data_IF_177291408998
#
_entry.id   IF_177291408998
#
_cell.length_a   1.000
_cell.length_b   1.000
_cell.length_c   1.000
_cell.angle_alpha   90.00
_cell.angle_beta   90.00
_cell.angle_gamma   90.00
#
_symmetry.space_group_name_H-M   'P 1'
#
loop_
_entity.id
_entity.type
_entity.pdbx_description
1 polymer ?
#
# COMPACT_ATOMS: atom_id res chain seq x y z
N UNK A 1 -5.32 -28.48 12.97
CA UNK A 1 -5.51 -29.45 11.45
C UNK A 1 -4.24 -29.51 10.95
N UNK A 2 -4.26 -30.84 10.22
CA UNK A 2 -2.83 -30.85 9.52
C UNK A 2 -3.43 -29.96 7.87
N UNK A 3 -2.20 -29.24 7.80
CA UNK A 3 -2.24 -28.53 6.58
C UNK A 3 -1.27 -28.85 5.62
N UNK A 4 -1.99 -29.12 4.24
CA UNK A 4 -0.56 -29.88 3.67
C UNK A 4 0.20 -28.67 3.09
N UNK A 5 1.90 -29.27 3.28
CA UNK A 5 2.77 -28.96 2.53
C UNK A 5 3.55 -28.98 1.73
N UNK A 6 3.29 -28.06 0.63
CA UNK A 6 3.96 -28.19 -0.55
C UNK A 6 5.29 -27.56 -0.81
N UNK A 7 6.45 -28.14 -0.95
CA UNK A 7 7.53 -27.70 -1.19
C UNK A 7 7.73 -27.03 -2.55
N UNK A 8 8.08 -25.86 -3.05
CA UNK A 8 8.26 -25.43 -4.66
C UNK A 8 8.93 -24.61 -4.49
N UNK A 9 9.80 -24.43 -5.80
CA UNK A 9 10.67 -23.18 -5.93
C UNK A 9 9.50 -22.36 -6.74
N UNK A 10 10.15 -20.76 -6.33
CA UNK A 10 9.18 -19.93 -7.23
C UNK A 10 9.23 -19.26 -7.99
N UNK A 11 10.49 -19.56 -9.12
CA UNK A 11 10.70 -19.71 -10.12
C UNK A 11 10.98 -20.83 -11.40
N UNK A 12 9.82 -21.81 -10.77
CA UNK A 12 9.64 -22.82 -11.48
C UNK A 12 8.05 -22.81 -11.99
N UNK A 13 7.95 -22.78 -12.97
CA UNK A 13 6.34 -22.37 -13.99
C UNK A 13 5.49 -23.08 -13.84
N UNK A 14 5.83 -24.53 -13.84
CA UNK A 14 5.05 -25.58 -13.92
C UNK A 14 4.39 -26.11 -11.88
N UNK A 15 5.48 -25.69 -11.15
CA UNK A 15 5.05 -25.89 -9.76
C UNK A 15 3.96 -24.92 -9.39
N UNK A 16 4.83 -23.00 -9.87
CA UNK A 16 3.55 -22.40 -9.44
C UNK A 16 2.10 -22.50 -10.24
N UNK A 17 2.27 -22.78 -11.73
CA UNK A 17 1.02 -23.44 -12.24
C UNK A 17 0.29 -24.47 -11.26
N UNK A 18 1.01 -25.74 -11.21
CA UNK A 18 0.39 -26.63 -10.02
C UNK A 18 -0.26 -25.64 -8.78
N UNK A 19 -0.28 -25.39 -8.31
CA UNK A 19 -0.21 -24.20 -6.91
C UNK A 19 -1.23 -23.51 -7.49
N UNK A 20 -1.68 -22.59 -7.98
CA UNK A 20 -2.46 -21.88 -8.19
C UNK A 20 -3.45 -22.60 -8.78
N UNK A 21 -3.81 -23.78 -9.64
CA UNK A 21 -4.91 -24.74 -9.99
C UNK A 21 -5.34 -25.46 -8.70
N UNK A 22 -4.83 -25.60 -7.59
CA UNK A 22 -4.81 -26.69 -6.13
C UNK A 22 -5.54 -25.87 -5.28
N UNK A 23 -5.94 -24.35 -5.48
CA UNK A 23 -6.73 -23.20 -4.31
C UNK A 23 -7.45 -22.48 -5.15
N UNK A 24 -8.35 -21.79 -4.71
CA UNK A 24 -9.10 -20.96 -5.02
C UNK A 24 -9.01 -19.31 -4.85
N UNK A 25 -7.83 -19.32 -3.65
CA UNK A 25 -7.21 -18.37 -3.54
C UNK A 25 -5.99 -18.44 -2.49
N UNK A 26 -4.84 -17.91 -3.16
CA UNK A 26 -3.53 -16.94 -2.85
C UNK A 26 -3.32 -16.17 -1.88
N UNK A 27 -2.34 -16.37 -0.74
CA UNK A 27 -2.30 -15.34 -0.46
C UNK A 27 -0.22 -15.29 -0.02
N UNK A 28 0.44 -14.41 -0.87
CA UNK A 28 1.65 -14.46 -0.77
C UNK A 28 2.53 -13.62 0.37
N UNK A 29 3.11 -13.98 1.05
CA UNK A 29 4.27 -12.97 1.74
C UNK A 29 5.98 -13.37 0.74
N UNK A 30 6.07 -13.89 0.09
CA UNK A 30 7.37 -14.44 -0.43
C UNK A 30 7.89 -12.54 -1.39
N UNK A 31 8.49 -12.04 -0.68
CA UNK A 31 9.56 -10.92 -0.91
C UNK A 31 11.24 -10.90 -1.21
N UNK A 32 11.55 -10.34 -1.71
CA UNK A 32 11.32 -9.07 -2.62
C UNK A 32 10.34 -9.85 -3.96
N UNK A 33 9.09 -8.93 -4.14
CA UNK A 33 8.27 -9.54 -5.50
C UNK A 33 8.78 -9.50 -7.00
N UNK A 34 9.61 -8.24 -6.94
CA UNK A 34 10.47 -8.08 -8.32
C UNK A 34 11.46 -9.30 -8.64
N UNK A 35 11.29 -10.58 -7.94
CA UNK A 35 12.60 -11.53 -7.61
C UNK A 35 11.85 -12.89 -7.92
N UNK A 36 10.90 -12.83 -7.09
CA UNK A 36 10.19 -13.74 -6.73
C UNK A 36 8.71 -14.38 -6.66
N UNK A 37 7.76 -13.06 -7.26
CA UNK A 37 6.89 -13.14 -7.43
C UNK A 37 6.00 -13.26 -8.79
N UNK A 38 6.95 -12.79 -10.29
CA UNK A 38 6.44 -13.10 -11.46
C UNK A 38 5.31 -14.10 -11.78
N UNK A 39 6.50 -15.52 -11.33
CA UNK A 39 5.93 -16.98 -12.02
C UNK A 39 4.53 -16.98 -11.26
N UNK A 40 4.33 -16.94 -10.10
CA UNK A 40 3.34 -17.08 -8.93
C UNK A 40 2.15 -16.43 -10.01
N UNK A 41 2.02 -14.82 -9.73
CA UNK A 41 1.39 -13.97 -10.79
C UNK A 41 0.82 -14.64 -12.09
N UNK A 42 1.12 -14.59 -13.05
CA UNK A 42 1.80 -15.59 -14.31
C UNK A 42 0.19 -16.77 -14.07
N UNK A 43 0.63 -17.66 -13.15
CA UNK A 43 0.02 -18.84 -12.94
C UNK A 43 -1.76 -18.45 -12.27
N UNK A 44 -1.63 -17.41 -11.50
CA UNK A 44 -2.61 -17.01 -10.83
C UNK A 44 -3.80 -16.69 -11.98
N UNK A 45 -3.15 -15.35 -12.19
CA UNK A 45 -4.06 -14.88 -13.44
C UNK A 45 -4.07 -15.82 -14.43
N UNK A 46 -3.60 -16.70 -15.34
CA UNK A 46 -3.97 -17.59 -16.32
C UNK A 46 -5.14 -18.85 -15.80
N UNK A 47 -4.77 -19.10 -14.41
CA UNK A 47 -6.02 -19.93 -13.68
C UNK A 47 -6.89 -20.03 -13.22
N UNK A 48 -7.57 -18.65 -13.23
CA UNK A 48 -8.39 -18.21 -12.61
C UNK A 48 -8.51 -18.01 -10.99
N UNK A 49 -7.42 -17.97 -10.46
CA UNK A 49 -6.85 -18.56 -9.10
C UNK A 49 -7.29 -16.53 -8.82
N UNK A 50 -8.06 -16.66 -7.76
CA UNK A 50 -7.73 -15.29 -6.57
C UNK A 50 -6.60 -15.04 -6.23
N UNK A 51 -5.75 -14.05 -5.77
CA UNK A 51 -4.32 -13.73 -5.32
C UNK A 51 -4.69 -12.31 -4.36
N UNK A 52 -4.18 -12.33 -3.32
CA UNK A 52 -3.25 -10.89 -2.41
C UNK A 52 -2.01 -11.42 -2.22
N UNK A 53 -2.09 -10.01 -2.11
CA UNK A 53 -0.35 -9.75 -1.28
C UNK A 53 0.43 -8.84 -0.54
N UNK A 54 1.52 -8.57 -0.05
CA UNK A 54 1.66 -7.61 0.67
C UNK A 54 3.34 -6.59 0.30
N UNK A 55 2.97 -6.95 -1.36
CA UNK A 55 3.79 -5.76 -2.30
C UNK A 55 3.87 -4.16 -1.73
N UNK A 56 5.18 -3.76 -1.63
CA UNK A 56 5.17 -2.38 -1.44
C UNK A 56 6.06 -1.77 -3.09
N UNK A 57 5.98 -2.93 -3.91
CA UNK A 57 6.82 -2.50 -5.18
C UNK A 57 6.21 -1.98 -6.31
N UNK A 58 5.94 -0.49 -6.44
CA UNK A 58 5.06 -0.24 -7.72
C UNK A 58 5.16 -0.57 -8.89
N UNK A 59 6.76 -0.80 -9.10
CA UNK A 59 7.01 -0.96 -10.69
C UNK A 59 6.91 -2.01 -10.98
N UNK A 60 7.06 -3.52 -10.25
CA UNK A 60 6.75 -4.85 -10.11
C UNK A 60 5.15 -5.02 -10.42
N UNK A 61 4.25 -4.02 -9.54
CA UNK A 61 2.76 -4.27 -9.88
C UNK A 61 2.57 -3.65 -11.10
N UNK A 62 2.91 -2.80 -11.55
CA UNK A 62 3.00 -1.80 -13.01
C UNK A 62 3.04 -3.01 -14.28
N UNK A 63 4.39 -3.75 -14.00
CA UNK A 63 5.14 -5.11 -14.70
C UNK A 63 4.23 -6.25 -15.05
N UNK A 64 3.09 -6.48 -13.58
CA UNK A 64 2.22 -7.48 -13.59
C UNK A 64 1.25 -6.96 -14.46
N UNK A 65 0.57 -5.84 -13.91
CA UNK A 65 -0.54 -5.16 -14.75
C UNK A 65 -0.66 -5.50 -16.27
N UNK A 66 0.21 -4.84 -16.39
CA UNK A 66 0.75 -4.72 -17.84
C UNK A 66 0.95 -5.81 -18.86
N UNK A 67 1.23 -6.90 -18.01
CA UNK A 67 1.49 -8.07 -18.49
C UNK A 67 0.64 -9.50 -18.57
N UNK A 68 -0.36 -9.44 -17.83
CA UNK A 68 -1.40 -10.18 -17.24
C UNK A 68 -3.26 -10.01 -16.82
N UNK A 69 -2.93 -8.28 -17.08
CA UNK A 69 -4.23 -8.05 -17.14
C UNK A 69 -5.57 -8.47 -17.76
N UNK A 70 -5.03 -8.70 -19.25
CA UNK A 70 -5.82 -9.40 -20.33
C UNK A 70 -6.25 -11.14 -19.61
N UNK A 71 -5.14 -12.05 -19.53
CA UNK A 71 -4.85 -13.09 -18.89
C UNK A 71 -5.91 -13.41 -17.41
N UNK A 72 -6.42 -12.26 -16.64
CA UNK A 72 -6.73 -12.30 -15.23
C UNK A 72 -8.37 -12.23 -15.69
N UNK A 73 -8.76 -11.20 -16.78
CA UNK A 73 -9.48 -10.86 -17.43
C UNK A 73 -10.53 -11.94 -17.69
N UNK A 74 -9.50 -12.47 -18.25
CA UNK A 74 -10.46 -13.75 -19.21
C UNK A 74 -10.68 -14.94 -18.46
N UNK A 75 -9.99 -15.19 -17.46
CA UNK A 75 -9.98 -16.53 -16.67
C UNK A 75 -10.54 -16.05 -15.63
N UNK A 76 -11.27 -15.20 -15.23
CA UNK A 76 -11.78 -14.59 -13.67
C UNK A 76 -10.95 -14.49 -12.59
N UNK A 77 -9.87 -14.12 -12.60
CA UNK A 77 -8.65 -14.49 -11.42
C UNK A 77 -8.89 -12.47 -11.05
N UNK A 78 -9.15 -12.52 -9.89
CA UNK A 78 -9.27 -11.49 -9.36
C UNK A 78 -8.04 -11.28 -8.29
N UNK A 79 -6.76 -10.41 -9.12
CA UNK A 79 -5.61 -9.62 -8.33
C UNK A 79 -6.45 -8.62 -7.75
N UNK A 80 -5.17 -8.39 -6.28
CA UNK A 80 -5.29 -7.82 -5.70
C UNK A 80 -3.83 -7.56 -4.67
N UNK A 81 -3.05 -6.43 -5.35
CA UNK A 81 -1.29 -6.35 -4.76
C UNK A 81 -1.81 -5.00 -3.67
N UNK A 82 -1.01 -5.02 -2.63
CA UNK A 82 -0.81 -4.45 -0.98
C UNK A 82 -1.43 -4.51 -0.26
N UNK A 83 -1.99 -5.40 0.20
CA UNK A 83 -2.87 -5.83 1.27
C UNK A 83 -2.55 -6.10 2.51
N UNK A 84 -1.72 -4.79 3.10
CA UNK A 84 -1.23 -5.18 4.03
C UNK A 84 -1.00 -3.34 4.57
N UNK A 85 -0.13 -3.18 5.66
CA UNK A 85 0.01 -1.94 5.95
C UNK A 85 0.38 -0.39 5.04
N UNK A 86 0.87 -1.44 3.96
CA UNK A 86 1.87 -0.76 2.99
C UNK A 86 0.49 0.17 2.23
N UNK A 87 -0.70 -0.28 2.02
CA UNK A 87 -1.84 0.49 1.72
C UNK A 87 -3.40 -0.07 1.74
N UNK A 88 -3.58 -0.77 2.75
CA UNK A 88 -4.62 -0.91 2.96
C UNK A 88 -5.39 0.63 4.00
N UNK A 89 -4.81 1.15 5.30
CA UNK A 89 -5.47 1.67 5.40
C UNK A 89 -5.06 3.11 5.10
N UNK A 90 -4.52 3.13 3.99
CA UNK A 90 -4.38 4.97 2.74
C UNK A 90 -5.62 4.29 2.06
N UNK A 91 -6.15 3.61 1.10
CA UNK A 91 -6.76 3.18 0.20
C UNK A 91 -8.25 3.19 0.42
N UNK A 92 -8.38 2.13 1.52
CA UNK A 92 -9.65 1.96 2.06
C UNK A 92 -9.65 2.83 3.06
N UNK A 93 -8.69 3.79 3.35
CA UNK A 93 -8.95 5.51 4.24
C UNK A 93 -9.78 6.43 3.54
N UNK A 94 -9.14 6.34 2.25
CA UNK A 94 -9.61 7.81 1.36
C UNK A 94 -10.84 7.23 0.84
N UNK A 95 -11.21 5.91 0.55
CA UNK A 95 -12.82 5.08 -0.06
C UNK A 95 -13.73 5.56 1.75
N UNK A 96 -13.71 5.13 2.48
CA UNK A 96 -14.01 5.83 3.62
C UNK A 96 -14.90 7.39 3.88
N UNK A 97 -13.48 7.73 3.54
CA UNK A 97 -13.35 9.03 3.85
C UNK A 97 -14.73 9.76 2.85
N UNK A 98 -14.01 9.08 1.42
CA UNK A 98 -15.36 10.00 0.71
C UNK A 98 -16.66 9.29 0.81
N UNK A 99 -16.64 8.21 1.02
CA UNK A 99 -18.25 7.75 1.58
C UNK A 99 -19.13 8.83 2.41
N UNK A 100 -18.17 8.97 3.83
CA UNK A 100 -18.39 10.09 4.61
C UNK A 100 -18.69 11.80 4.30
N UNK A 101 -18.16 12.01 3.04
CA UNK A 101 -18.34 13.23 2.57
C UNK A 101 -19.13 13.17 1.48
N UNK A 102 -19.66 12.33 1.04
CA UNK A 102 -20.81 12.02 0.07
C UNK A 102 -22.05 12.03 1.05
N UNK A 103 -22.14 11.32 2.17
CA UNK A 103 -23.12 10.82 3.10
C UNK A 103 -23.56 12.53 3.82
N UNK A 104 -22.38 13.13 4.22
CA UNK A 104 -22.68 14.35 5.14
C UNK A 104 -22.77 15.76 4.04
N UNK A 105 -21.94 16.08 2.85
CA UNK A 105 -22.52 16.96 1.97
C UNK A 105 -22.73 16.85 0.71
N UNK A 106 -23.06 15.65 0.57
CA UNK A 106 -24.04 15.47 -1.06
C UNK A 106 -22.56 15.62 -2.29
N UNK A 107 -21.29 15.69 -1.78
CA UNK A 107 -20.18 16.18 -2.26
C UNK A 107 -18.43 15.49 -2.17
N UNK A 108 -18.20 14.92 -3.29
CA UNK A 108 -16.72 13.75 -3.11
C UNK A 108 -15.78 15.20 -2.50
N UNK A 109 -14.50 14.81 -1.83
CA UNK A 109 -13.67 15.37 -1.46
C UNK A 109 -12.36 15.77 -2.77
N UNK A 110 -12.08 16.54 -3.31
CA UNK A 110 -10.99 17.31 -4.02
C UNK A 110 -9.81 16.49 -4.31
N UNK A 111 -9.70 16.95 -2.54
CA UNK A 111 -8.37 16.66 -2.03
C UNK A 111 -8.47 15.99 -0.64
N UNK A 112 -7.50 14.90 -0.41
CA UNK A 112 -7.54 14.34 0.92
C UNK A 112 -5.47 14.22 1.69
N UNK A 113 -5.19 14.62 2.69
CA UNK A 113 -4.37 14.41 2.71
C UNK A 113 -4.00 13.59 4.40
N UNK A 114 -3.71 12.56 4.15
CA UNK A 114 -3.32 11.44 4.62
C UNK A 114 -1.83 12.10 6.10
N UNK A 115 -2.24 11.71 7.47
CA UNK A 115 -1.18 12.55 8.16
C UNK A 115 -0.87 11.25 8.87
N UNK A 116 -0.24 10.48 9.05
CA UNK A 116 0.37 9.68 10.48
C UNK A 116 0.87 10.34 11.44
N UNK A 117 -0.23 10.24 12.75
CA UNK A 117 -0.12 10.79 13.66
C UNK A 117 0.88 10.04 14.52
N UNK A 118 0.55 9.00 14.96
CA UNK A 118 1.58 8.04 16.09
C UNK A 118 1.68 6.82 15.35
N UNK A 119 2.86 6.00 15.56
CA UNK A 119 3.01 5.20 14.97
C UNK A 119 4.26 3.81 16.04
N UNK A 120 3.95 2.42 16.57
CA UNK A 120 4.88 1.98 17.03
C UNK A 120 5.13 0.46 16.71
N UNK A 121 5.95 0.22 15.73
CA UNK A 121 6.23 -0.66 15.64
C UNK A 121 7.74 -1.06 15.19
N UNK A 122 8.09 -2.44 14.48
CA UNK A 122 9.49 -2.48 13.25
C UNK A 122 9.29 -2.47 11.77
N UNK A 123 10.39 -1.88 10.84
CA UNK A 123 10.37 -2.51 9.95
C UNK A 123 10.30 -4.05 9.44
N UNK A 124 9.85 -4.29 8.35
CA UNK A 124 9.74 -5.60 8.49
C UNK A 124 11.63 -5.99 7.66
N UNK A 125 12.00 -7.00 7.74
CA UNK A 125 13.10 -7.15 6.45
C UNK A 125 12.95 -7.36 5.50
N UNK A 126 11.43 -7.89 5.10
CA UNK A 126 11.22 -7.72 3.34
C UNK A 126 10.64 -6.51 3.27
N UNK A 127 10.42 -5.80 3.83
CA UNK A 127 10.48 -4.49 3.26
C UNK A 127 10.72 -3.42 2.90
N UNK A 128 12.50 -3.91 3.73
CA UNK A 128 13.82 -3.06 3.62
C UNK A 128 14.22 -3.82 2.72
N UNK A 129 14.56 -5.36 2.57
CA UNK A 129 15.31 -5.91 1.42
C UNK A 129 14.20 -5.11 -0.23
N UNK A 130 13.08 -5.28 -0.36
CA UNK A 130 12.25 -4.74 -1.64
C UNK A 130 12.85 -3.15 -1.84
N UNK A 131 13.45 -2.58 -0.52
CA UNK A 131 13.22 -1.00 -0.76
C UNK A 131 14.59 -1.11 -1.67
N UNK A 132 15.91 -1.94 -0.77
CA UNK A 132 17.17 -1.96 -1.26
C UNK A 132 16.98 -2.22 -3.07
N UNK A 133 16.47 -3.13 -3.15
CA UNK A 133 16.28 -3.96 -4.66
C UNK A 133 15.46 -2.83 -5.61
N UNK A 134 14.90 -1.83 -4.90
CA UNK A 134 14.37 -0.95 -5.86
C UNK A 134 15.23 0.37 -6.14
N UNK A 135 16.02 0.70 -5.33
CA UNK A 135 16.73 1.47 -5.37
C UNK A 135 18.01 1.00 -6.18
N UNK A 136 18.56 -0.27 -6.32
CA UNK A 136 19.55 -0.64 -6.86
C UNK A 136 18.80 -0.74 -8.34
N UNK A 137 17.67 -1.38 -8.92
CA UNK A 137 17.22 -0.97 -9.99
C UNK A 137 17.14 0.03 -10.57
N UNK A 138 16.29 1.03 -9.87
CA UNK A 138 16.25 2.14 -10.42
C UNK A 138 17.17 3.38 -10.55
N UNK A 139 18.36 2.20 -10.29
CA UNK A 139 20.16 3.00 -10.62
C UNK A 139 20.63 2.87 -11.71
N UNK A 140 19.81 1.73 -12.28
CA UNK A 140 20.45 1.05 -13.55
C UNK A 140 19.55 1.27 -14.73
N UNK A 141 17.87 1.46 -14.38
CA UNK A 141 17.16 1.73 -15.45
C UNK A 141 16.71 3.01 -15.41
N UNK A 142 16.75 3.91 -16.20
CA UNK A 142 16.20 5.60 -16.50
C UNK A 142 14.89 4.91 -16.79
N UNK A 143 13.88 4.56 -17.37
CA UNK A 143 12.68 4.07 -17.50
C UNK A 143 12.02 3.72 -16.17
N UNK A 144 12.25 2.88 -15.22
CA UNK A 144 11.71 2.69 -13.98
C UNK A 144 11.96 3.77 -12.84
N UNK A 145 12.94 4.86 -13.25
CA UNK A 145 12.77 5.92 -12.69
C UNK A 145 11.37 7.07 -13.25
N UNK A 146 11.46 6.46 -14.12
CA UNK A 146 10.02 7.50 -14.90
C UNK A 146 8.87 6.64 -14.41
N UNK A 147 8.62 5.47 -14.29
CA UNK A 147 8.01 4.64 -13.42
C UNK A 147 7.65 5.06 -12.43
N UNK A 148 8.82 5.26 -11.39
CA UNK A 148 8.86 5.67 -9.94
C UNK A 148 8.61 7.27 -9.80
N UNK A 149 8.96 7.70 -11.02
CA UNK A 149 8.26 9.78 -10.41
C UNK A 149 7.30 9.67 -11.40
N UNK A 150 6.09 9.10 -11.60
CA UNK A 150 4.94 8.77 -11.99
C UNK A 150 4.06 8.45 -11.09
N UNK A 151 2.87 9.46 -10.16
CA UNK A 151 1.94 9.10 -9.52
C UNK A 151 0.83 8.14 -9.86
N UNK A 152 0.72 8.51 -11.17
CA UNK A 152 -0.04 7.51 -11.84
C UNK A 152 0.23 5.89 -12.52
N UNK A 153 1.34 5.78 -12.22
CA UNK A 153 2.22 4.58 -12.68
C UNK A 153 1.02 3.43 -13.01
N UNK A 154 0.81 3.11 -11.71
CA UNK A 154 -0.77 1.54 -11.67
C UNK A 154 -2.22 2.14 -12.50
N UNK A 155 -1.95 3.54 -12.80
CA UNK A 155 -3.89 3.36 -13.13
C UNK A 155 -3.51 2.78 -14.59
N UNK A 156 -5.08 2.69 -15.23
CA UNK A 156 -5.23 1.74 -16.54
C UNK A 156 -4.41 2.44 -17.43
N UNK A 157 -4.21 1.63 -18.68
CA UNK A 157 -3.86 2.24 -19.72
C UNK A 157 -4.43 3.42 -20.20
N UNK A 158 -3.94 4.30 -20.89
CA UNK A 158 -4.97 5.69 -20.98
C UNK A 158 -4.99 6.63 -19.70
N UNK A 159 -4.67 6.58 -18.91
CA UNK A 159 -5.15 6.97 -17.77
C UNK A 159 -4.01 7.39 -16.81
N UNK A 160 -2.80 6.91 -17.15
CA UNK A 160 -1.47 6.89 -16.32
C UNK A 160 -0.89 8.68 -16.45
N UNK A 161 -1.87 9.69 -16.50
CA UNK A 161 -1.46 11.06 -16.54
C UNK A 161 -2.60 12.29 -15.84
N UNK A 162 -2.06 12.94 -15.30
CA UNK A 162 -3.04 13.63 -14.39
C UNK A 162 -2.26 14.92 -14.29
N UNK A 163 -3.02 15.64 -12.89
CA UNK A 163 -2.55 16.38 -12.44
C UNK A 163 -1.32 16.54 -11.88
N UNK A 164 -0.59 17.64 -11.12
CA UNK A 164 0.63 17.38 -10.22
C UNK A 164 0.37 17.01 -8.73
N UNK A 165 0.30 16.16 -8.50
CA UNK A 165 0.34 15.61 -7.21
C UNK A 165 1.25 16.47 -6.20
N UNK A 166 0.59 17.01 -4.98
CA UNK A 166 1.38 17.14 -3.94
C UNK A 166 2.13 15.78 -3.47
N UNK A 167 3.63 16.25 -2.63
CA UNK A 167 4.62 15.35 -2.30
C UNK A 167 5.14 16.26 -0.97
N UNK A 168 5.52 15.73 0.02
CA UNK A 168 5.94 15.66 1.14
C UNK A 168 7.65 15.10 0.56
N UNK A 169 8.73 15.76 0.57
CA UNK A 169 9.49 15.34 0.55
C UNK A 169 10.50 16.20 1.61
N UNK A 170 10.42 17.24 2.05
CA UNK A 170 10.96 17.88 3.02
C UNK A 170 10.20 18.42 4.22
N UNK A 171 11.02 18.51 4.78
CA UNK A 171 10.48 19.50 6.38
C UNK A 171 9.63 20.66 5.79
N UNK A 172 8.31 20.54 6.64
CA UNK A 172 7.30 21.72 6.33
C UNK A 172 5.91 21.78 7.06
N UNK A 173 5.64 23.11 7.46
CA UNK A 173 4.35 23.20 7.82
C UNK A 173 3.31 22.40 7.14
N UNK A 174 2.92 21.58 7.86
CA UNK A 174 1.39 20.94 7.14
C UNK A 174 -0.01 22.07 7.02
N UNK A 175 -0.27 22.30 6.18
CA UNK A 175 -1.84 23.04 6.44
C UNK A 175 -2.37 22.70 6.65
N UNK A 176 -2.92 21.57 6.35
CA UNK A 176 -4.17 20.68 7.23
C UNK A 176 -4.20 20.51 8.60
N UNK A 177 -3.12 20.05 9.09
CA UNK A 177 -2.88 20.24 10.81
C UNK A 177 -2.46 20.83 11.59
N UNK A 178 -2.10 21.82 10.67
CA UNK A 178 -1.11 23.37 11.48
C UNK A 178 0.42 22.53 12.37
N UNK A 179 0.55 21.29 12.12
CA UNK A 179 1.67 20.40 12.58
C UNK A 179 2.64 20.78 11.44
N UNK A 180 4.43 20.12 12.08
CA UNK A 180 5.81 20.49 11.40
C UNK A 180 5.21 18.72 10.99
N UNK A 181 4.96 18.47 9.20
CA UNK A 181 5.01 17.27 8.57
C UNK A 181 6.52 16.86 8.33
N UNK A 182 7.10 15.74 8.23
CA UNK A 182 7.91 14.97 7.48
C UNK A 182 7.74 13.81 6.41
N UNK A 183 8.92 13.67 5.54
CA UNK A 183 8.42 12.65 4.60
C UNK A 183 7.75 11.20 5.45
N UNK A 184 7.22 11.05 4.74
CA UNK A 184 6.97 9.18 4.92
C UNK A 184 6.97 7.99 3.97
N UNK A 185 8.06 7.45 4.24
CA UNK A 185 8.42 6.62 3.18
C UNK A 185 7.35 5.82 2.23
N UNK A 186 6.08 5.09 2.66
CA UNK A 186 5.57 4.11 1.84
C UNK A 186 4.41 5.09 1.16
N UNK A 187 4.03 6.41 1.66
CA UNK A 187 3.79 7.22 0.69
C UNK A 187 4.00 7.19 -1.48
N UNK A 188 5.22 7.02 -1.32
CA UNK A 188 5.74 6.57 -2.62
C UNK A 188 4.68 5.17 -3.18
N UNK A 189 4.00 3.86 -2.38
CA UNK A 189 3.48 3.58 -2.91
C UNK A 189 2.06 3.33 -3.00
N UNK A 190 1.97 4.35 -1.76
CA UNK A 190 0.40 4.14 -1.27
C UNK A 190 -0.42 5.32 -2.52
N UNK A 191 0.25 6.24 -2.47
CA UNK A 191 -0.24 7.22 -3.36
C UNK A 191 -0.30 7.26 -4.86
N UNK A 192 0.86 5.83 -5.45
CA UNK A 192 0.05 5.53 -6.38
C UNK A 192 -1.19 4.47 -6.32
N UNK A 193 -1.27 3.46 -5.35
CA UNK A 193 -2.26 2.62 -5.34
C UNK A 193 -3.96 3.68 -4.92
N UNK A 194 -3.97 4.72 -4.26
CA UNK A 194 -4.93 5.04 -4.42
C UNK A 194 -5.09 6.33 -5.72
N UNK A 195 -4.04 6.38 -6.41
CA UNK A 195 -4.30 7.14 -7.69
C UNK A 195 -4.82 5.87 -8.79
N UNK A 196 -4.79 4.91 -8.42
CA UNK A 196 -5.53 3.44 -9.43
C UNK A 196 -6.76 3.37 -8.77
N UNK A 197 -7.21 3.39 -7.55
CA UNK A 197 -8.50 3.23 -6.88
C UNK A 197 -9.17 4.33 -7.78
N UNK A 198 -8.94 5.14 -7.53
CA UNK A 198 -9.42 6.39 -8.57
C UNK A 198 -9.57 6.40 -9.95
N UNK A 199 -8.67 5.94 -10.57
CA UNK A 199 -8.80 6.13 -12.15
C UNK A 199 -9.73 4.64 -12.27
N UNK A 200 -9.92 3.45 -11.48
CA UNK A 200 -10.78 2.34 -11.48
C UNK A 200 -11.91 2.98 -11.40
N UNK A 201 -12.29 3.65 -10.82
CA UNK A 201 -13.79 3.95 -10.53
C UNK A 201 -14.03 5.20 -11.65
N UNK A 202 -13.20 5.59 -12.84
CA UNK A 202 -13.61 6.37 -13.80
C UNK A 202 -13.84 7.68 -13.16
N UNK A 203 -12.61 8.26 -12.18
CA UNK A 203 -12.51 9.32 -11.59
C UNK A 203 -13.45 10.10 -10.98
N UNK A 204 -14.07 9.50 -9.95
CA UNK A 204 -15.49 9.93 -8.85
C UNK A 204 -15.34 10.88 -8.61
N UNK A 205 -14.14 11.29 -7.76
CA UNK A 205 -13.61 12.55 -7.23
C UNK A 205 -12.75 13.70 -8.21
N UNK A 206 -12.93 13.75 -9.07
CA UNK A 206 -12.98 14.88 -10.13
C UNK A 206 -11.31 14.26 -10.50
N UNK A 207 -11.21 15.15 -12.16
CA UNK A 207 -10.06 15.57 -12.43
C UNK A 207 -8.67 15.51 -11.88
N UNK A 208 -9.06 17.04 -11.25
CA UNK A 208 -8.32 17.44 -10.27
C UNK A 208 -8.19 16.94 -8.86
N UNK A 209 -8.44 15.56 -8.52
CA UNK A 209 -8.00 15.38 -7.40
C UNK A 209 -6.70 14.93 -6.90
N UNK A 210 -6.26 15.38 -5.36
CA UNK A 210 -4.80 15.64 -4.92
C UNK A 210 -5.30 14.70 -3.62
N UNK A 211 -3.84 13.83 -4.01
CA UNK A 211 -3.72 13.59 -2.40
C UNK A 211 -2.13 12.83 -2.14
N UNK A 212 -2.11 13.27 -0.88
CA UNK A 212 -0.47 13.06 -0.33
C UNK A 212 -0.43 12.21 0.75
N UNK A 213 0.64 11.97 1.20
CA UNK A 213 0.89 11.45 2.46
C UNK A 213 2.35 11.86 3.37
N UNK A 214 2.22 11.97 4.59
CA UNK A 214 3.27 12.86 5.62
C UNK A 214 3.24 12.15 6.74
N UNK A 215 3.97 12.19 7.44
CA UNK A 215 4.36 11.90 9.09
C UNK A 215 3.90 13.33 9.68
N UNK A 216 3.29 13.46 10.94
CA UNK A 216 3.36 14.47 12.04
C UNK A 216 4.54 14.24 13.17
N UNK A 217 5.00 15.26 13.25
CA UNK A 217 5.98 15.24 14.31
C UNK A 217 5.56 16.44 15.63
N UNK A 218 4.80 16.99 15.85
CA UNK A 218 4.24 17.91 16.62
C UNK A 218 4.61 19.18 16.35
N UNK A 219 4.24 20.37 17.09
CA UNK A 219 4.72 21.57 17.03
C UNK A 219 5.84 22.20 17.61
N UNK A 220 5.63 23.26 16.97
CA UNK A 220 7.37 24.14 17.78
C UNK A 220 8.63 24.38 16.80
N UNK A 221 9.64 24.63 17.12
CA UNK A 221 10.88 24.44 16.75
C UNK A 221 11.72 22.99 17.32
N UNK A 222 11.25 22.06 18.34
CA UNK A 222 11.64 21.02 18.29
C UNK A 222 10.91 19.95 17.06
N UNK A 223 10.30 20.67 16.77
CA UNK A 223 9.69 19.59 15.92
C UNK A 223 9.54 19.63 14.71
N UNK A 224 10.36 20.98 14.05
CA UNK A 224 11.01 21.29 13.12
C UNK A 224 12.48 20.39 13.31
N UNK A 225 13.10 20.51 14.18
CA UNK A 225 14.00 19.99 14.16
C UNK A 225 13.92 17.97 13.45
N UNK A 226 13.36 17.62 14.59
CA UNK A 226 12.49 16.10 14.26
C UNK A 226 12.16 15.89 13.33
N UNK A 227 11.20 16.82 11.74
CA UNK A 227 11.10 16.58 10.99
C UNK A 227 12.55 16.50 9.87
N UNK A 228 13.47 17.87 10.46
CA UNK A 228 14.51 17.54 9.57
C UNK A 228 15.43 16.27 9.72
N UNK A 229 15.02 15.79 10.92
CA UNK A 229 16.10 14.46 11.22
C UNK A 229 15.95 13.41 10.79
N UNK A 230 14.34 13.83 10.72
CA UNK A 230 13.43 12.05 10.09
C UNK A 230 13.54 12.26 8.26
N UNK A 231 13.77 13.63 7.63
CA UNK A 231 13.91 13.83 6.22
C UNK A 231 15.84 13.44 6.01
N UNK A 232 16.19 13.65 7.19
CA UNK A 232 17.89 13.66 6.47
C UNK A 232 18.00 12.42 6.67
N UNK A 233 17.05 11.56 7.61
CA UNK A 233 17.87 10.33 7.84
C UNK A 233 17.35 9.42 6.84
N UNK A 234 15.79 9.70 5.98
CA UNK A 234 15.34 8.82 4.69
C UNK A 234 16.29 9.63 3.79
N UNK A 235 16.84 10.75 3.22
CA UNK A 235 17.70 10.96 2.37
C UNK A 235 18.95 9.98 2.77
N UNK A 236 19.29 10.08 3.76
CA UNK A 236 20.80 9.32 4.05
C UNK A 236 20.52 7.83 3.94
N UNK A 237 19.58 7.12 4.34
CA UNK A 237 19.47 5.81 3.58
C UNK A 237 19.48 5.60 2.42
N UNK A 238 18.29 6.46 1.67
CA UNK A 238 18.63 6.31 0.03
C UNK A 238 19.79 6.59 -0.45
N UNK A 239 20.37 8.03 -0.02
CA UNK A 239 22.04 7.80 -0.59
C UNK A 239 23.13 6.44 -0.32
N UNK A 240 23.20 5.96 1.01
CA UNK A 240 23.83 5.03 1.19
C UNK A 240 23.16 3.49 0.55
N UNK A 241 22.12 3.28 0.24
CA UNK A 241 21.50 2.34 -0.49
C UNK A 241 21.38 2.40 -1.87
N UNK A 242 21.90 3.25 -2.39
CA UNK A 242 22.15 3.65 -3.71
C UNK A 242 23.57 3.23 -3.99
N UNK A 243 24.48 3.34 -2.82
CA UNK A 243 26.30 3.29 -3.59
C UNK A 243 26.63 1.74 -2.53
N UNK A 244 26.92 0.96 -3.74
CA UNK A 244 27.36 -0.78 -3.53
C UNK A 244 28.25 -1.00 -2.51
N UNK A 245 29.29 0.37 -2.15
CA UNK A 245 29.91 -0.30 -0.72
C UNK A 245 29.26 -0.47 0.55
N UNK A 246 28.26 0.89 0.41
CA UNK A 246 27.58 1.60 1.71
C UNK A 246 26.27 0.39 2.06
N UNK A 247 25.78 0.31 0.93
CA UNK A 247 24.62 -0.93 0.42
C UNK A 247 25.25 -2.13 1.51
N UNK A 248 26.04 -2.64 1.56
CA UNK A 248 26.60 -4.02 1.85
C UNK A 248 26.91 -3.66 3.35
N UNK A 249 27.42 -2.28 3.53
CA UNK A 249 27.54 -2.43 5.29
C UNK A 249 26.16 -2.22 6.03
N UNK A 250 25.33 -1.17 4.74
CA UNK A 250 23.56 -1.30 5.58
C UNK A 250 23.23 -2.85 5.95
N UNK A 251 22.97 -3.99 4.99
CA UNK A 251 22.76 -5.14 5.00
C UNK A 251 23.25 -5.97 6.05
N UNK A 252 24.24 -5.41 6.83
CA UNK A 252 24.91 -6.07 7.81
C UNK A 252 24.58 -5.48 9.17
N UNK A 253 23.29 -4.56 9.42
CA UNK A 253 22.73 -3.80 10.40
C UNK A 253 21.27 -3.93 10.35
N UNK A 254 20.74 -4.37 9.08
CA UNK A 254 19.11 -4.69 8.81
C UNK A 254 18.88 -5.93 9.26
N UNK A 255 17.46 -6.41 9.56
CA UNK A 255 17.10 -7.36 9.65
C UNK A 255 16.78 -7.99 7.99
N UNK A 256 17.28 -9.21 8.44
CA UNK A 256 17.07 -9.89 7.02
C UNK A 256 15.74 -10.44 6.86
N UNK A 257 15.42 -11.23 5.11
CA UNK A 257 14.39 -11.60 5.34
C UNK A 257 13.31 -12.62 6.41
N UNK A 258 12.51 -12.23 6.86
CA UNK A 258 11.72 -13.32 8.00
C UNK A 258 12.09 -12.57 9.28
N UNK A 259 13.32 -11.62 9.43
CA UNK A 259 13.31 -11.19 10.86
C UNK A 259 12.47 -9.81 10.83
N UNK A 260 11.98 -9.52 12.15
CA UNK A 260 10.69 -8.00 12.57
C UNK A 260 10.90 -8.29 14.65
N UNK A 261 9.78 -7.56 14.24
CA UNK A 261 9.82 -7.60 16.04
C UNK A 261 9.26 -8.53 16.16
N UNK A 262 9.53 -8.86 17.70
CA UNK A 262 9.29 -9.66 18.60
C UNK A 262 7.63 -9.97 19.03
N UNK A 263 7.24 -10.76 19.26
CA UNK A 263 5.40 -11.10 19.56
C UNK A 263 5.12 -10.13 20.18
N UNK A 264 5.71 -9.87 21.38
CA UNK A 264 5.28 -8.77 22.44
C UNK A 264 5.59 -7.55 21.94
N UNK A 265 6.89 -7.51 20.87
CA UNK A 265 6.37 -5.61 20.13
C UNK A 265 5.29 -5.88 19.53
N UNK A 266 4.98 -6.73 18.99
CA UNK A 266 4.25 -7.01 17.89
C UNK A 266 2.50 -6.05 18.61
N UNK A 267 2.29 -6.78 19.34
CA UNK A 267 1.14 -6.71 20.28
C UNK A 267 1.27 -5.58 21.13
N UNK A 268 2.54 -5.08 21.54
CA UNK A 268 2.14 -3.35 21.87
C UNK A 268 2.44 -2.11 20.88
N UNK A 269 2.66 -2.50 19.56
CA UNK A 269 2.53 -2.00 18.60
C UNK A 269 1.03 -1.39 18.24
N UNK A 270 1.02 -0.22 17.71
CA UNK A 270 -0.01 0.28 17.02
C UNK A 270 0.20 1.64 15.96
N UNK A 271 -0.93 2.02 15.25
CA UNK A 271 -0.87 2.87 14.95
C UNK A 271 -1.87 4.04 14.70
N UNK A 272 -1.75 5.48 13.88
CA UNK A 272 -2.81 6.14 14.07
C UNK A 272 -3.11 6.92 12.86
N UNK A 273 -3.66 7.05 11.99
CA UNK A 273 -3.78 8.00 10.62
C UNK A 273 -5.03 8.43 10.75
N UNK A 274 -4.61 9.83 10.22
CA UNK A 274 -5.94 11.02 9.87
C UNK A 274 -5.46 11.12 8.50
N UNK A 275 -7.24 11.73 7.90
CA UNK A 275 -7.31 11.94 6.72
C UNK A 275 -8.19 13.08 6.98
N UNK A 276 -7.70 14.22 6.00
CA UNK A 276 -7.84 15.48 6.25
C UNK A 276 -8.69 16.02 4.53
N UNK A 277 -10.39 15.20 4.56
CA UNK A 277 -10.68 15.87 3.60
C UNK A 277 -11.13 17.10 3.41
N UNK A 278 -10.73 17.64 1.73
CA UNK A 278 -11.77 19.17 1.29
C UNK A 278 -12.65 18.68 0.44
N UNK A 279 -13.60 19.23 0.30
CA UNK A 279 -14.32 19.68 -0.55
C UNK A 279 -14.35 20.39 -1.93
N UNK A 280 -14.75 20.40 -3.28
CA UNK A 280 -14.68 21.92 -4.09
C UNK A 280 -15.37 23.35 -3.35
N UNK A 281 -16.48 22.96 -2.70
CA UNK A 281 -17.30 23.73 -1.83
C UNK A 281 -16.84 24.49 -0.70
N UNK A 282 -15.37 23.90 -0.36
CA UNK A 282 -14.88 24.37 0.61
C UNK A 282 -14.86 23.18 2.08
N UNK A 283 -16.06 22.62 1.78
CA UNK A 283 -16.49 21.68 3.21
C UNK A 283 -15.16 20.70 3.66
N UNK A 284 -15.20 21.02 4.92
CA UNK A 284 -14.36 19.76 5.40
C UNK A 284 -14.45 18.81 6.15
N UNK A 285 -13.91 17.59 6.17
CA UNK A 285 -13.88 16.30 7.22
C UNK A 285 -12.54 15.61 7.55
N UNK A 286 -12.59 15.07 8.84
CA UNK A 286 -11.11 14.40 9.29
C UNK A 286 -11.76 13.23 9.58
N UNK A 287 -11.40 12.06 9.06
CA UNK A 287 -11.50 10.41 9.49
C UNK A 287 -10.04 10.05 9.99
N UNK A 288 -10.54 8.88 10.44
CA UNK A 288 -9.20 8.18 11.04
C UNK A 288 -9.33 6.52 11.06
N UNK A 289 -7.83 6.28 10.77
CA UNK A 289 -7.79 4.61 10.66
C UNK A 289 -6.70 4.20 11.90
N UNK A 290 -7.05 3.48 12.74
CA UNK A 290 -6.01 3.16 13.89
C UNK A 290 -6.20 1.37 13.37
N UNK A 291 -5.13 0.89 14.31
CA UNK A 291 -4.79 -0.48 14.67
C UNK A 291 -4.11 -0.52 15.94
N UNK A 292 -4.59 -1.66 16.46
CA UNK A 292 -3.90 -2.22 17.60
C UNK A 292 -2.66 -2.97 18.06
N UNK A 293 -1.68 -3.33 16.59
CA UNK A 293 -0.92 -4.10 16.30
C UNK A 293 0.47 -2.79 15.68
N UNK A 294 1.33 -3.73 16.01
CA UNK A 294 2.15 -3.64 14.59
C UNK A 294 2.31 -3.09 13.51
N UNK A 295 2.26 -2.13 13.11
CA UNK A 295 2.11 -2.28 11.25
C UNK A 295 3.15 -3.09 10.53
N UNK A 296 3.96 -3.27 10.98
CA UNK A 296 4.89 -4.19 9.72
C UNK A 296 4.45 -5.44 10.11
N UNK A 297 4.17 -6.45 10.84
CA UNK A 297 3.90 -7.85 10.89
C UNK A 297 2.55 -7.78 11.57
N UNK A 298 2.24 -7.18 12.79
CA UNK A 298 1.16 -7.64 13.88
C UNK A 298 -0.25 -7.09 12.99
N UNK A 299 -0.63 -5.99 12.40
CA UNK A 299 -1.60 -5.52 11.49
C UNK A 299 -1.40 -6.24 10.48
N UNK A 300 -0.34 -6.26 9.68
CA UNK A 300 -0.08 -6.40 8.06
C UNK A 300 -0.88 -8.15 8.15
N UNK A 301 -0.86 -9.00 8.98
CA UNK A 301 -0.77 -10.34 8.78
C UNK A 301 -2.24 -10.28 8.83
N UNK A 302 -2.78 -9.86 9.63
CA UNK A 302 -4.31 -9.66 10.27
C UNK A 302 -4.73 -8.84 8.95
N UNK A 303 -4.56 -7.64 7.79
CA UNK A 303 -4.91 -7.19 6.98
C UNK A 303 -5.04 -8.42 5.49
N UNK A 304 -3.99 -9.06 5.22
CA UNK A 304 -4.13 -10.40 4.14
C UNK A 304 -4.51 -11.33 4.62
N UNK A 305 -4.90 -12.18 5.73
CA UNK A 305 -5.86 -13.10 6.23
C UNK A 305 -7.16 -12.55 5.86
N UNK A 306 -7.46 -11.09 6.23
CA UNK A 306 -9.12 -10.96 6.09
C UNK A 306 -9.06 -10.43 4.17
N UNK A 307 -8.16 -9.79 3.92
CA UNK A 307 -8.18 -9.47 2.60
C UNK A 307 -8.58 -10.86 1.81
N UNK A 308 -7.69 -11.96 1.86
CA UNK A 308 -7.78 -13.28 1.19
C UNK A 308 -9.12 -13.89 1.91
N UNK A 309 -9.95 -13.88 3.21
CA UNK A 309 -11.08 -14.38 3.15
C UNK A 309 -12.19 -13.33 2.74
N UNK A 310 -11.72 -12.47 2.11
CA UNK A 310 -12.97 -11.67 1.73
C UNK A 310 -13.40 -12.29 -0.10
N UNK A 311 -12.17 -12.44 -0.60
CA UNK A 311 -12.68 -13.53 -1.91
C UNK A 311 -14.15 -14.09 -2.01
N UNK A 312 -13.57 -15.00 -0.65
CA UNK A 312 -14.74 -15.65 -0.37
C UNK A 312 -16.10 -15.16 -0.48
N UNK A 313 -16.07 -14.29 0.09
CA UNK A 313 -17.73 -13.52 0.13
C UNK A 313 -18.35 -12.49 -0.94
N UNK A 314 -17.12 -12.44 -1.85
CA UNK A 314 -17.39 -12.00 -2.95
C UNK A 314 -17.97 -12.34 -4.09
N UNK A 315 -19.07 -12.10 -4.83
CA UNK A 315 -19.53 -12.86 -5.65
C UNK A 315 -18.66 -12.60 -7.50
N UNK A 316 -18.70 -13.17 -8.42
CA UNK A 316 -17.82 -12.78 -9.57
C UNK A 316 -18.80 -11.89 -10.51
N UNK A 317 -19.96 -11.50 -10.06
CA UNK A 317 -21.13 -10.41 -10.56
C UNK A 317 -20.68 -9.34 -9.67
N UNK A 318 -19.93 -9.05 -8.72
CA UNK A 318 -19.99 -7.63 -7.82
C UNK A 318 -18.40 -7.44 -8.26
N UNK A 319 -17.21 -8.14 -8.56
CA UNK A 319 -15.99 -7.84 -9.13
C UNK A 319 -15.41 -8.99 -10.25
N UNK A 320 -15.33 -8.32 -11.38
CA UNK A 320 -14.84 -9.56 -12.62
C UNK A 320 -13.32 -9.98 -12.66
N UNK A 321 -13.16 -10.52 -13.29
CA UNK A 321 -11.32 -10.77 -13.06
C UNK A 321 -10.62 -9.43 -13.35
N UNK A 322 -9.46 -9.23 -13.27
CA UNK A 322 -8.68 -8.11 -13.37
C UNK A 322 -7.58 -7.90 -12.18
N UNK A 323 -6.98 -6.88 -12.09
CA UNK A 323 -5.84 -6.78 -11.49
C UNK A 323 -6.96 -5.16 -10.40
N UNK A 324 -7.09 -5.01 -9.50
CA UNK A 324 -7.55 -3.98 -8.24
C UNK A 324 -6.87 -3.81 -7.22
N UNK A 325 -7.54 -2.57 -6.59
CA UNK A 325 -7.17 -1.99 -5.34
C UNK A 325 -7.58 -3.05 -4.57
N UNK A 326 -6.96 -2.70 -2.91
CA UNK A 326 -8.12 -2.83 -2.09
C UNK A 326 -9.52 -2.75 -1.85
N UNK A 327 -9.80 -1.36 -1.83
CA UNK A 327 -10.61 -0.66 -2.15
C UNK A 327 -11.68 -0.80 -2.68
N UNK A 328 -11.24 -1.15 -4.45
CA UNK A 328 -12.09 -1.54 -5.32
C UNK A 328 -12.45 -2.73 -5.94
N UNK A 329 -11.79 -3.85 -5.15
CA UNK A 329 -12.06 -5.17 -4.92
C UNK A 329 -13.23 -5.55 -3.75
N UNK A 330 -12.66 -4.92 -2.91
CA UNK A 330 -13.25 -5.01 -1.13
C UNK A 330 -14.25 -3.83 -0.91
N UNK A 331 -13.92 -2.83 -0.85
CA UNK A 331 -14.83 -1.78 -0.56
C UNK A 331 -15.42 -1.83 1.02
N UNK A 332 -16.47 -1.89 0.89
CA UNK A 332 -16.91 -1.90 2.88
C UNK A 332 -16.92 -3.30 3.03
N UNK A 333 -16.80 -3.95 2.46
CA UNK A 333 -16.81 -5.77 2.80
C UNK A 333 -15.66 -6.07 3.73
N UNK A 334 -14.44 -5.23 3.19
CA UNK A 334 -13.04 -5.75 3.42
C UNK A 334 -13.13 -4.26 5.39
N UNK A 335 -13.53 -3.18 5.23
CA UNK A 335 -13.64 -2.43 6.24
C UNK A 335 -14.64 -3.08 6.90
N UNK A 336 -15.34 -3.50 6.89
CA UNK A 336 -16.10 -4.17 8.02
C UNK A 336 -15.58 -5.16 8.59
N UNK A 337 -14.79 -6.00 7.52
CA UNK A 337 -14.11 -7.45 8.27
C UNK A 337 -12.59 -6.90 9.08
N UNK A 338 -12.25 -5.88 8.99
CA UNK A 338 -11.11 -5.79 9.72
C UNK A 338 -11.57 -5.06 10.82
N UNK A 339 -13.02 -4.16 10.68
CA UNK A 339 -13.09 -3.89 12.28
C UNK A 339 -13.73 -4.73 13.08
N UNK A 340 -13.97 -6.04 12.66
CA UNK A 340 -14.94 -7.33 13.10
C UNK A 340 -13.30 -8.18 13.85
N UNK A 341 -12.58 -7.88 12.76
CA UNK A 341 -11.46 -9.76 13.45
C UNK A 341 -10.19 -8.91 13.18
N UNK A 342 -9.49 -7.82 12.67
CA UNK A 342 -8.36 -7.78 12.76
C UNK A 342 -7.97 -6.09 13.41
N UNK A 343 -8.81 -5.85 14.21
CA UNK A 343 -8.44 -4.79 15.32
C UNK A 343 -8.10 -3.56 14.75
N UNK A 344 -8.60 -3.04 13.78
CA UNK A 344 -8.60 -1.56 12.53
C UNK A 344 -10.08 -1.22 13.55
N UNK A 345 -9.92 0.34 13.31
CA UNK A 345 -10.70 1.20 13.30
C UNK A 345 -11.40 2.18 12.63
N UNK A 346 -12.34 2.29 11.81
CA UNK A 346 -12.64 3.92 10.76
C UNK A 346 -13.06 4.76 11.13
N UNK A 347 -13.11 5.64 11.82
CA UNK A 347 -14.22 6.65 12.62
C UNK A 347 -14.33 7.96 11.96
N UNK A 348 -15.06 9.11 11.83
CA UNK A 348 -15.01 10.05 11.52
C UNK A 348 -14.75 10.57 12.87
N UNK A 349 -13.66 11.54 12.58
CA UNK A 349 -13.25 12.82 13.70
C UNK A 349 -14.35 14.25 13.82
N UNK A 350 -14.82 14.25 14.69
CA UNK A 350 -16.05 16.10 14.71
C UNK A 350 -14.68 16.87 15.74
N UNK A 351 -14.05 17.59 15.06
CA UNK A 351 -13.49 18.75 15.86
C UNK A 351 -14.41 20.03 16.15
#
# INVERSE_FOLDING_TARGET
ADVEQIVADAGDADAMAGLARSTRVVASTVGPYALYGSELVAAVAAAGTDYCDLTGEPQWMRAMIDAHEHDAVDSGARIVHACGFDSIPSDLGVWFTQQQAMERFDEPCTSIALRVTAMKGGASGGTIASGLNLIEEARKDPELRKILGNPYALAPEGMRTGPKQPNVTAPRRDAASGQWAAPFIMAATNTRVVQRTHALLDRPWGDGFEYDEAMLVGEGPLAAAKATGVAGGVGAFAGMAAFGPTRRLLGTFLPEPGEGPSPEQQEAGYFDLRLYGETAGGQTIVTKVTGDRDPGYGSTAKMLAESALAFHDLSVTDVGGGFWTPATAFGDLLIDRLVEHAGLTFDVIDE
#
